data_IF_371131500154
#
_entry.id   IF_371131500154
#
_cell.length_a   1.000
_cell.length_b   1.000
_cell.length_c   1.000
_cell.angle_alpha   90.00
_cell.angle_beta   90.00
_cell.angle_gamma   90.00
#
_symmetry.space_group_name_H-M   'P 1'
#
loop_
_entity.id
_entity.type
_entity.pdbx_description
1 polymer ?
#
# COMPACT_ATOMS: atom_id res chain seq x y z
N UNK A 1 -3.91 -0.07 -1.28
CA UNK A 1 -5.10 0.31 0.13
C UNK A 1 -4.32 -0.21 1.29
N UNK A 2 -4.35 0.95 1.75
CA UNK A 2 -3.28 1.07 3.42
C UNK A 2 -4.52 1.33 4.53
N UNK A 3 -4.82 0.56 5.35
CA UNK A 3 -5.65 1.15 6.48
C UNK A 3 -4.57 1.05 7.68
N UNK A 4 -4.78 2.68 8.14
CA UNK A 4 -3.73 2.53 9.13
C UNK A 4 -4.74 2.43 10.51
N UNK A 5 -4.10 1.55 11.47
CA UNK A 5 -4.41 1.40 12.64
C UNK A 5 -3.92 2.21 13.83
N UNK A 6 -4.15 1.75 14.93
CA UNK A 6 -3.25 2.16 15.93
C UNK A 6 -2.12 2.81 16.06
N UNK A 7 -1.41 3.93 15.40
CA UNK A 7 -0.81 4.45 15.18
C UNK A 7 -0.90 6.14 15.76
N UNK A 8 0.22 6.39 16.63
CA UNK A 8 0.09 7.58 17.37
C UNK A 8 0.59 8.57 16.51
N UNK A 9 1.56 8.54 15.21
CA UNK A 9 2.19 9.17 14.54
C UNK A 9 1.37 9.39 13.11
N UNK A 10 1.54 10.90 12.63
CA UNK A 10 1.02 10.70 11.61
C UNK A 10 1.96 10.24 10.31
N UNK A 11 1.55 9.12 9.46
CA UNK A 11 2.06 9.14 8.44
C UNK A 11 1.61 9.73 6.94
N UNK A 12 3.49 10.21 6.48
CA UNK A 12 3.16 11.26 6.03
C UNK A 12 3.74 10.93 3.97
N UNK A 13 4.22 11.23 3.24
CA UNK A 13 4.39 11.07 1.91
C UNK A 13 5.94 11.15 2.20
N UNK A 14 7.04 10.03 1.83
CA UNK A 14 8.50 10.11 1.92
C UNK A 14 8.77 9.41 3.23
N UNK A 15 7.71 8.60 4.07
CA UNK A 15 8.07 7.98 4.87
C UNK A 15 8.58 6.47 4.90
N UNK A 16 9.39 5.74 5.50
CA UNK A 16 9.80 4.43 4.99
C UNK A 16 9.72 3.52 6.07
N UNK A 17 8.56 3.13 6.36
CA UNK A 17 8.28 2.08 7.34
C UNK A 17 8.16 0.33 6.61
N UNK A 18 8.93 -0.05 7.52
CA UNK A 18 9.32 -1.57 7.49
C UNK A 18 8.13 -2.62 6.68
N UNK A 19 7.21 -3.41 5.77
CA UNK A 19 6.51 -4.18 5.10
C UNK A 19 6.92 -5.50 5.34
N UNK A 20 5.95 -5.92 6.09
CA UNK A 20 5.96 -7.88 5.88
C UNK A 20 4.67 -7.86 4.86
N UNK A 21 4.99 -8.51 3.98
CA UNK A 21 4.63 -9.51 2.97
C UNK A 21 4.69 -10.63 2.40
N UNK A 22 3.98 -11.62 3.00
CA UNK A 22 3.84 -13.44 2.76
C UNK A 22 5.42 -13.52 4.04
N UNK A 23 6.64 -13.91 3.49
CA UNK A 23 7.45 -13.93 3.87
C UNK A 23 8.60 -13.02 3.88
N UNK A 24 8.55 -12.06 2.96
CA UNK A 24 9.13 -10.80 2.68
C UNK A 24 8.84 -9.72 3.40
N UNK A 25 10.01 -9.46 4.30
CA UNK A 25 10.51 -8.40 5.18
C UNK A 25 11.04 -6.99 4.49
N UNK A 26 10.48 -5.89 3.95
CA UNK A 26 11.56 -4.89 3.83
C UNK A 26 10.60 -3.72 3.92
N UNK A 27 11.83 -2.37 4.12
CA UNK A 27 11.38 -1.67 4.13
C UNK A 27 10.83 -0.72 3.03
N UNK A 28 9.55 -0.05 2.60
CA UNK A 28 9.15 0.61 1.32
C UNK A 28 8.45 1.72 1.87
N UNK A 29 9.26 2.60 0.77
CA UNK A 29 8.61 3.97 0.30
C UNK A 29 7.21 4.55 0.55
N UNK A 30 6.73 5.07 1.15
CA UNK A 30 5.36 5.99 1.11
C UNK A 30 5.66 6.58 -0.14
N UNK A 31 5.54 6.43 -1.50
CA UNK A 31 6.22 7.54 -2.19
C UNK A 31 4.81 8.50 -2.47
N UNK A 32 3.92 7.80 -2.61
CA UNK A 32 2.72 9.41 -2.86
C UNK A 32 1.47 8.71 -2.13
N UNK A 33 0.51 9.39 -1.46
CA UNK A 33 -0.24 9.37 -0.68
C UNK A 33 -1.20 9.78 -2.32
N UNK A 34 -2.32 9.13 -2.40
CA UNK A 34 -2.71 9.44 -3.83
C UNK A 34 -4.52 10.09 -3.35
N UNK A 35 -5.27 9.10 -2.41
CA UNK A 35 -6.40 8.85 -2.41
C UNK A 35 -6.73 8.84 -0.69
N UNK A 36 -7.12 9.20 -0.28
CA UNK A 36 -8.01 8.73 1.06
C UNK A 36 -9.28 8.45 0.69
N UNK A 37 -9.71 7.31 1.20
CA UNK A 37 -11.56 6.24 1.06
C UNK A 37 -11.82 5.97 1.74
N UNK A 38 -13.42 6.59 2.26
CA UNK A 38 -14.40 5.70 3.27
C UNK A 38 -14.10 4.15 2.94
N UNK A 39 -13.54 3.37 4.70
CA UNK A 39 -13.27 1.89 4.00
C UNK A 39 -14.95 0.93 4.01
N UNK A 40 -16.11 1.48 3.73
CA UNK A 40 -16.95 0.88 4.07
C UNK A 40 -17.39 1.22 2.67
N UNK A 41 -17.59 2.13 2.11
CA UNK A 41 -18.41 2.43 0.42
C UNK A 41 -17.13 2.60 -0.47
N UNK A 42 -15.94 2.63 0.12
CA UNK A 42 -14.74 2.58 -1.47
C UNK A 42 -14.92 4.38 -2.09
N UNK A 43 -15.64 5.07 -1.05
CA UNK A 43 -15.51 6.74 -2.26
C UNK A 43 -14.66 7.09 -1.59
N UNK A 44 -14.12 8.20 -2.57
CA UNK A 44 -13.37 9.20 -2.08
C UNK A 44 -13.34 10.03 -1.71
N UNK A 45 -12.67 10.44 -0.64
CA UNK A 45 -13.11 11.54 0.68
C UNK A 45 -12.19 12.45 0.33
N UNK A 46 -10.80 12.55 -0.26
CA UNK A 46 -10.06 13.41 -0.03
C UNK A 46 -8.84 12.68 -1.60
N UNK A 47 -8.18 13.89 -2.33
CA UNK A 47 -7.64 13.69 -3.03
C UNK A 47 -5.98 14.26 -2.54
N UNK A 48 -5.25 13.54 -2.67
CA UNK A 48 -3.65 14.25 -2.54
C UNK A 48 -3.70 14.45 -1.16
N UNK A 49 -3.66 13.58 0.27
CA UNK A 49 -4.20 14.04 1.51
C UNK A 49 -2.54 14.35 2.28
N UNK A 50 -2.39 15.37 3.09
CA UNK A 50 -1.22 15.53 3.08
C UNK A 50 -0.61 14.67 4.75
N UNK A 51 -1.43 13.72 5.18
CA UNK A 51 -0.92 12.48 5.98
C UNK A 51 -2.16 11.83 6.26
N UNK A 52 -1.77 10.89 6.77
CA UNK A 52 -2.72 9.73 7.36
C UNK A 52 -2.90 9.60 8.89
N UNK A 53 -3.63 9.39 9.52
CA UNK A 53 -4.27 9.34 11.01
C UNK A 53 -4.89 7.79 11.19
N UNK A 54 -4.31 7.68 12.81
CA UNK A 54 -5.30 6.20 12.83
C UNK A 54 -6.76 6.35 12.83
N UNK A 55 -7.09 5.16 11.65
CA UNK A 55 -8.85 4.68 11.22
C UNK A 55 -8.98 5.02 9.92
N UNK A 56 -7.63 6.24 9.60
CA UNK A 56 -8.07 6.33 8.11
C UNK A 56 -7.79 5.28 7.35
N UNK A 57 -8.01 5.13 5.89
CA UNK A 57 -7.67 4.27 4.77
C UNK A 57 -7.75 4.77 3.29
N UNK A 58 -6.42 4.71 2.78
CA UNK A 58 -5.86 5.45 1.78
C UNK A 58 -5.57 4.39 0.15
N UNK A 59 -5.38 5.20 -0.67
CA UNK A 59 -4.64 4.54 -2.23
C UNK A 59 -3.34 5.25 -1.89
N UNK A 60 -2.19 4.33 -1.55
CA UNK A 60 -0.92 4.95 -1.66
C UNK A 60 -0.27 4.23 -2.87
N UNK A 61 0.84 4.84 -3.29
CA UNK A 61 1.81 4.69 -3.89
C UNK A 61 3.01 3.66 -2.92
N UNK A 62 3.43 2.93 -3.43
CA UNK A 62 5.02 2.29 -2.06
C UNK A 62 5.94 1.85 -3.16
N UNK A 63 6.96 1.95 -2.73
CA UNK A 63 7.94 1.14 -3.66
C UNK A 63 9.05 1.09 -2.45
N UNK A 64 9.40 -0.35 -3.21
CA UNK A 64 10.48 -1.10 -2.36
C UNK A 64 11.95 -0.89 -2.05
N UNK A 65 12.54 -0.77 -1.20
CA UNK A 65 14.01 0.10 -1.05
C UNK A 65 14.97 -1.22 -1.93
N UNK A 66 14.22 -2.66 -1.83
CA UNK A 66 15.34 -3.84 -2.17
C UNK A 66 14.40 -4.63 -3.12
N UNK A 67 14.73 -4.90 -4.50
CA UNK A 67 14.05 -6.61 -4.90
C UNK A 67 12.99 -7.08 -4.04
N UNK A 68 11.35 -6.35 -4.58
CA UNK A 68 10.45 -7.73 -3.59
C UNK A 68 9.59 -8.24 -4.60
N UNK A 69 9.30 -9.22 -4.51
CA UNK A 69 8.16 -10.16 -4.92
C UNK A 69 6.54 -9.83 -4.67
N UNK A 70 5.69 -8.88 -5.23
CA UNK A 70 4.68 -8.83 -4.51
C UNK A 70 3.51 -8.95 -5.70
N UNK A 71 1.95 -9.29 -5.50
CA UNK A 71 1.06 -9.40 -6.71
C UNK A 71 -0.05 -8.71 -5.89
N UNK A 72 -0.91 -8.12 -7.30
CA UNK A 72 -2.10 -7.88 -6.88
C UNK A 72 -3.63 -8.82 -5.99
N UNK A 73 -4.04 -8.34 -5.16
CA UNK A 73 -4.64 -9.16 -4.06
C UNK A 73 -5.56 -10.13 -4.99
N UNK A 74 -6.04 -9.10 -5.95
CA UNK A 74 -7.28 -10.40 -6.77
C UNK A 74 -6.70 -11.51 -7.72
N UNK A 75 -5.27 -11.44 -7.88
CA UNK A 75 -4.65 -12.24 -8.95
C UNK A 75 -4.29 -13.14 -7.99
N UNK A 76 -3.33 -12.84 -6.11
CA UNK A 76 -2.91 -13.84 -5.85
C UNK A 76 -2.87 -13.35 -4.32
N UNK A 77 -3.57 -13.35 -3.48
CA UNK A 77 -4.68 -13.52 -2.25
C UNK A 77 -2.66 -13.45 -0.94
N UNK A 78 -2.36 -14.60 -1.45
CA UNK A 78 -1.14 -15.20 -0.81
C UNK A 78 -0.33 -13.99 -0.64
N UNK A 79 0.12 -13.14 -1.70
CA UNK A 79 1.09 -12.78 -2.01
C UNK A 79 0.44 -11.11 -2.09
N UNK A 80 -0.79 -10.55 -2.02
CA UNK A 80 -1.10 -9.35 -1.81
C UNK A 80 -1.59 -8.71 -0.71
N UNK A 81 -1.50 -9.42 0.48
CA UNK A 81 -1.51 -8.95 1.78
C UNK A 81 -0.60 -8.51 2.43
N UNK A 82 -0.31 -7.54 2.53
CA UNK A 82 0.86 -7.02 3.62
C UNK A 82 0.66 -6.06 4.87
N UNK A 83 1.33 -6.30 6.10
CA UNK A 83 1.41 -5.19 7.12
C UNK A 83 2.43 -4.64 7.46
N UNK A 84 2.31 -3.29 7.63
CA UNK A 84 2.89 -2.06 7.58
C UNK A 84 3.52 -2.03 9.14
N UNK A 85 4.88 -1.91 9.32
CA UNK A 85 5.31 -2.09 10.72
C UNK A 85 6.40 -0.72 10.85
N UNK A 86 6.29 0.00 12.34
CA UNK A 86 7.18 1.02 12.74
C UNK A 86 8.80 0.32 12.65
N UNK A 87 9.38 1.18 12.69
CA UNK A 87 10.89 0.63 12.73
C UNK A 87 10.93 0.38 14.47
N UNK A 88 10.82 1.19 15.20
CA UNK A 88 11.53 1.35 16.81
C UNK A 88 10.70 0.51 17.37
N UNK A 89 9.19 0.17 17.36
CA UNK A 89 8.37 0.06 17.75
C UNK A 89 7.91 -1.74 17.68
N UNK A 90 8.30 -2.54 16.56
CA UNK A 90 7.97 -3.31 15.59
C UNK A 90 6.21 -3.76 15.54
N UNK A 91 5.58 -2.77 16.10
CA UNK A 91 3.84 -2.37 16.21
C UNK A 91 3.83 -2.23 14.76
N UNK A 92 2.45 -3.34 14.09
CA UNK A 92 1.90 -3.27 13.25
C UNK A 92 1.14 -1.73 13.21
N UNK A 93 1.56 -0.86 12.50
CA UNK A 93 0.94 0.65 12.35
C UNK A 93 -0.41 0.67 11.05
N UNK A 94 0.04 0.11 10.06
CA UNK A 94 -1.37 -0.37 8.98
C UNK A 94 -1.40 -1.59 8.54
N UNK A 95 -2.32 -1.83 7.94
CA UNK A 95 -2.72 -3.20 6.86
C UNK A 95 -3.12 -3.00 6.03
N UNK A 96 -2.76 -3.89 4.60
CA UNK A 96 -2.82 -2.90 3.45
C UNK A 96 -3.39 -4.75 2.65
N UNK A 97 -3.80 -4.59 1.04
CA UNK A 97 -4.05 -4.91 0.44
C UNK A 97 -3.62 -4.02 -0.96
N UNK A 98 -3.05 -4.88 -2.10
CA UNK A 98 -2.19 -4.38 -3.15
C UNK A 98 -3.29 -4.78 -4.23
N UNK A 99 -3.40 -3.58 -4.63
CA UNK A 99 -4.50 -2.96 -6.09
C UNK A 99 -3.86 -3.66 -7.19
N UNK A 100 -2.78 -2.86 -7.18
CA UNK A 100 -2.00 -3.10 -8.81
C UNK A 100 -0.77 -3.06 -8.38
N UNK A 101 0.25 -3.76 -9.26
CA UNK A 101 1.69 -3.73 -8.97
C UNK A 101 2.69 -3.67 -10.55
N UNK A 102 3.27 -2.27 -10.34
CA UNK A 102 3.86 -2.12 -11.78
C UNK A 102 5.42 -3.11 -11.57
N UNK A 103 5.64 -4.22 -12.51
CA UNK A 103 6.45 -4.79 -12.38
C UNK A 103 7.74 -4.67 -12.90
N UNK A 104 9.07 -4.52 -12.70
CA UNK A 104 9.91 -4.40 -12.85
C UNK A 104 10.81 -5.45 -13.98
N UNK A 105 10.79 -5.01 -15.37
CA UNK A 105 11.22 -6.05 -16.25
C UNK A 105 10.32 -6.58 -17.18
N UNK A 106 8.96 -6.61 -17.51
CA UNK A 106 7.63 -7.06 -18.63
C UNK A 106 7.53 -6.07 -19.50
N UNK A 107 7.88 -4.89 -20.12
CA UNK A 107 7.15 -5.16 -21.51
C UNK A 107 6.73 -6.33 -21.97
N UNK A 108 5.46 -6.28 -21.34
CA UNK A 108 4.57 -7.10 -22.36
C UNK A 108 3.22 -6.27 -22.40
N UNK A 109 3.07 -5.57 -23.28
CA UNK A 109 1.56 -5.93 -23.43
C UNK A 109 0.50 -6.48 -23.28
N UNK A 110 -0.58 -6.22 -22.26
CA UNK A 110 -1.37 -7.33 -22.32
C UNK A 110 -2.73 -6.42 -22.19
N UNK A 111 -3.22 -6.14 -23.55
CA UNK A 111 -4.76 -5.90 -23.85
C UNK A 111 -5.80 -5.42 -23.27
N UNK A 112 -5.79 -3.82 -23.82
CA UNK A 112 -6.63 -2.85 -23.48
C UNK A 112 -8.07 -3.51 -23.51
N UNK A 113 -8.98 -4.00 -22.61
CA UNK A 113 -10.47 -4.41 -22.36
C UNK A 113 -11.12 -3.02 -23.08
N UNK A 114 -11.80 -3.21 -23.63
CA UNK A 114 -12.87 -2.36 -24.46
C UNK A 114 -13.79 -2.86 -24.01
N UNK A 115 -14.56 -1.98 -23.55
CA UNK A 115 -15.85 -1.70 -22.61
C UNK A 115 -16.95 -2.06 -24.51
N UNK A 116 -18.01 -2.96 -24.08
CA UNK A 116 -19.17 -2.71 -25.32
C UNK A 116 -20.31 -2.66 -24.22
#
# INVERSE_FOLDING_TARGET
QVTVLNHSVQIHAGDTPEVDCHTAHEACKFAELKEKIDRRSGKVLERNPAFLESGDTAIVQMIPSRPMCVEAFSDYPALGRFAVCDMNSKQTVAIGIIKSVTKAGKTTEAAGKKEK
#
